data_IF_659863702854
#
_entry.id   IF_659863702854
#
_cell.length_a   1.000
_cell.length_b   1.000
_cell.length_c   1.000
_cell.angle_alpha   90.00
_cell.angle_beta   90.00
_cell.angle_gamma   90.00
#
_symmetry.space_group_name_H-M   'P 1'
#
loop_
_entity.id
_entity.type
_entity.pdbx_description
1 polymer ?
#
# COMPACT_ATOMS: atom_id res chain seq x y z
N UNK A 1 2.48 4.64 7.86
CA UNK A 1 3.85 4.69 7.88
C UNK A 1 4.91 3.56 6.97
N UNK A 2 4.32 2.52 7.22
CA UNK A 2 4.99 1.16 6.05
C UNK A 2 4.59 1.09 4.70
N UNK A 3 3.50 2.12 4.00
CA UNK A 3 2.64 1.50 2.61
C UNK A 3 3.98 2.38 2.12
N UNK A 4 4.55 3.46 2.65
CA UNK A 4 5.21 4.41 1.90
C UNK A 4 6.81 3.91 1.88
N UNK A 5 6.96 2.91 2.40
CA UNK A 5 8.31 2.23 2.69
C UNK A 5 8.66 0.87 1.81
N UNK A 6 7.19 0.34 0.80
CA UNK A 6 7.24 -0.75 -0.26
C UNK A 6 7.93 -0.06 -1.64
N UNK A 7 7.65 0.72 -1.83
CA UNK A 7 8.01 1.74 -3.13
C UNK A 7 9.73 2.49 -3.02
N UNK A 8 10.41 2.05 -1.82
CA UNK A 8 12.13 2.60 -1.87
C UNK A 8 13.20 1.11 -2.60
N UNK A 9 14.01 1.65 -2.74
CA UNK A 9 14.80 1.12 -3.22
C UNK A 9 15.57 -0.05 -2.07
N UNK A 10 15.76 0.59 -0.94
CA UNK A 10 16.07 -0.03 0.13
C UNK A 10 14.84 -0.14 1.01
N UNK A 11 14.21 -1.19 1.96
CA UNK A 11 13.75 -1.45 2.97
C UNK A 11 14.28 -1.82 4.74
N UNK A 12 14.78 -0.53 5.57
CA UNK A 12 14.99 -1.11 6.07
C UNK A 12 14.20 -1.17 7.54
N UNK A 13 13.65 -1.94 8.59
CA UNK A 13 13.36 -1.87 9.38
C UNK A 13 13.91 -1.72 10.93
N UNK A 14 13.07 -1.18 12.06
CA UNK A 14 13.39 -1.34 12.81
C UNK A 14 12.83 -2.58 13.92
N UNK A 15 13.77 -2.95 14.47
CA UNK A 15 13.27 -4.11 15.49
C UNK A 15 12.70 -3.54 16.44
N UNK A 16 11.32 -3.19 16.78
CA UNK A 16 10.64 -2.60 18.39
C UNK A 16 11.16 -3.87 19.31
N UNK A 17 11.65 -3.20 20.12
CA UNK A 17 11.19 -4.05 21.34
C UNK A 17 9.64 -4.35 22.05
N UNK A 18 9.22 -5.41 22.45
CA UNK A 18 7.90 -6.13 22.46
C UNK A 18 6.74 -5.35 23.63
N UNK A 19 7.38 -4.26 24.04
CA UNK A 19 6.65 -3.57 24.73
C UNK A 19 5.79 -2.47 24.21
N UNK A 20 5.48 -2.38 22.68
CA UNK A 20 4.22 -1.87 22.40
C UNK A 20 3.37 -2.93 21.48
N UNK A 21 2.82 -3.73 22.04
CA UNK A 21 1.54 -4.13 22.19
C UNK A 21 0.12 -3.46 21.94
N UNK A 22 0.06 -2.47 22.65
CA UNK A 22 -0.59 -2.04 23.42
C UNK A 22 -0.53 -0.18 21.98
N UNK A 23 -0.30 -0.43 20.79
CA UNK A 23 -1.09 0.60 20.33
C UNK A 23 -1.47 0.75 19.28
N UNK A 24 -3.35 0.07 19.35
CA UNK A 24 -3.84 0.33 18.59
C UNK A 24 -4.08 1.16 17.66
N UNK A 25 -3.37 2.24 17.16
CA UNK A 25 -3.12 3.38 16.57
C UNK A 25 -3.88 3.48 14.91
N UNK A 26 -5.50 3.48 14.97
CA UNK A 26 -5.86 3.98 14.07
C UNK A 26 -5.78 3.81 12.83
N UNK A 27 -5.36 2.41 11.92
CA UNK A 27 -5.58 2.72 10.60
C UNK A 27 -7.11 1.82 10.18
N UNK A 28 -8.01 2.70 10.11
CA UNK A 28 -9.36 2.42 9.55
C UNK A 28 -9.62 1.70 8.15
N UNK A 29 -10.59 0.89 8.48
CA UNK A 29 -11.63 0.76 7.51
C UNK A 29 -13.12 0.42 7.73
N UNK A 30 -13.56 1.59 8.24
CA UNK A 30 -15.00 1.42 8.17
C UNK A 30 -15.17 2.64 6.70
N UNK A 31 -14.95 1.61 5.87
CA UNK A 31 -15.46 1.94 4.60
C UNK A 31 -15.88 0.39 3.69
N UNK A 32 -16.97 0.59 4.09
CA UNK A 32 -17.99 -1.01 3.41
C UNK A 32 -17.65 -0.52 1.99
N UNK A 33 -17.18 -1.37 1.07
CA UNK A 33 -17.19 -1.57 -0.33
C UNK A 33 -16.36 -1.00 -1.17
N UNK A 34 -14.82 -0.91 -1.14
CA UNK A 34 -14.21 -1.01 -2.17
C UNK A 34 -14.61 -2.21 -3.62
N UNK A 35 -14.93 -1.70 -4.66
CA UNK A 35 -15.25 -2.53 -5.55
C UNK A 35 -13.54 -3.47 -5.66
N UNK A 36 -13.81 -5.20 -6.06
CA UNK A 36 -13.13 -5.88 -5.84
C UNK A 36 -11.87 -5.68 -7.14
N UNK A 37 -12.58 -5.25 -8.43
CA UNK A 37 -11.85 -6.00 -9.74
C UNK A 37 -10.31 -4.92 -9.90
N UNK A 38 -10.53 -3.76 -9.60
CA UNK A 38 -9.04 -3.31 -9.82
C UNK A 38 -7.86 -3.44 -8.66
N UNK A 39 -8.44 -3.34 -7.34
CA UNK A 39 -7.11 -3.52 -6.87
C UNK A 39 -6.54 -4.86 -6.58
N UNK A 40 -6.86 -6.08 -7.14
CA UNK A 40 -6.48 -7.26 -6.82
C UNK A 40 -5.44 -7.88 -8.53
N UNK A 41 -5.34 -6.84 -9.19
CA UNK A 41 -4.34 -7.13 -10.21
C UNK A 41 -3.04 -5.95 -10.01
N UNK A 42 -2.97 -5.29 -9.55
CA UNK A 42 -2.03 -4.11 -8.55
C UNK A 42 -1.32 -4.49 -7.81
N UNK A 43 -1.58 -4.70 -6.81
CA UNK A 43 -1.07 -5.32 -5.55
C UNK A 43 0.04 -6.86 -5.27
N UNK A 44 -0.27 -7.67 -5.94
CA UNK A 44 0.18 -8.93 -5.70
C UNK A 44 1.97 -9.07 -6.22
N UNK A 45 2.09 -7.99 -7.36
CA UNK A 45 3.65 -7.74 -7.61
C UNK A 45 4.40 -7.18 -7.05
N UNK A 46 4.04 -6.57 -5.48
CA UNK A 46 4.45 -5.50 -5.36
C UNK A 46 5.80 -6.35 -3.98
N UNK A 47 4.93 -7.86 -3.98
CA UNK A 47 5.64 -8.06 -2.81
C UNK A 47 6.51 -9.62 -3.18
N UNK A 48 7.50 -9.44 -4.00
CA UNK A 48 8.10 -10.04 -4.35
C UNK A 48 8.63 -11.80 -4.10
N UNK A 49 8.09 -12.14 -2.71
CA UNK A 49 8.36 -13.08 -2.23
C UNK A 49 6.79 -13.97 -1.54
N UNK A 50 5.93 -12.97 -1.59
CA UNK A 50 4.95 -13.55 -0.73
C UNK A 50 3.39 -14.34 -1.78
N UNK A 51 3.17 -15.47 -1.51
CA UNK A 51 2.01 -15.86 -2.53
C UNK A 51 0.64 -14.97 -2.72
N UNK A 52 0.19 -14.78 -3.53
CA UNK A 52 -0.75 -14.27 -4.09
C UNK A 52 -2.13 -14.37 -2.98
N UNK A 53 -2.11 -15.27 -2.56
CA UNK A 53 -2.86 -15.76 -1.47
C UNK A 53 -3.05 -15.46 -0.35
N UNK A 54 -1.86 -15.25 0.60
CA UNK A 54 -1.12 -14.70 1.52
C UNK A 54 -1.33 -12.89 1.71
N UNK A 55 -1.16 -12.60 0.21
CA UNK A 55 -1.01 -11.03 0.20
C UNK A 55 -2.53 -10.58 -0.08
N UNK A 56 -3.51 -11.74 -0.66
CA UNK A 56 -4.94 -10.87 -0.44
C UNK A 56 -5.71 -10.99 1.25
N UNK A 57 -4.87 -12.07 1.80
CA UNK A 57 -5.43 -12.80 3.29
C UNK A 57 -4.80 -11.31 4.13
N UNK A 58 -4.14 -10.85 3.89
CA UNK A 58 -3.57 -9.76 4.71
C UNK A 58 -4.13 -8.47 4.96
N UNK A 59 -4.43 -8.05 3.35
CA UNK A 59 -5.29 -6.95 3.24
C UNK A 59 -6.66 -7.03 3.31
N UNK A 60 -6.96 -8.05 3.48
CA UNK A 60 -8.33 -8.40 4.08
C UNK A 60 -8.27 -8.14 5.31
N UNK A 61 -7.81 -8.52 6.58
CA UNK A 61 -7.50 -8.79 7.39
C UNK A 61 -6.93 -7.82 8.42
N UNK A 62 -6.17 -6.88 7.57
CA UNK A 62 -5.48 -5.91 8.07
C UNK A 62 -4.31 -5.84 8.80
N UNK A 63 -3.67 -7.51 8.54
CA UNK A 63 -2.57 -8.67 9.44
C UNK A 63 -1.13 -7.24 9.29
N UNK A 64 -0.89 -7.22 10.48
CA UNK A 64 0.37 -6.48 10.84
C UNK A 64 1.67 -7.30 10.76
N UNK A 65 2.25 -7.64 10.30
CA UNK A 65 3.85 -8.48 10.18
C UNK A 65 4.60 -7.33 10.67
N UNK A 66 4.94 -8.58 11.66
CA UNK A 66 6.30 -8.30 12.48
C UNK A 66 8.19 -8.19 11.86
N UNK A 67 8.85 -7.59 12.04
CA UNK A 67 9.76 -7.07 11.67
C UNK A 67 10.48 -8.39 10.99
N UNK A 68 11.05 -9.26 11.79
CA UNK A 68 11.85 -10.67 11.66
C UNK A 68 10.72 -11.22 10.41
N UNK A 69 9.32 -11.22 11.01
CA UNK A 69 9.11 -12.17 9.90
C UNK A 69 8.73 -11.51 8.63
N UNK A 70 8.93 -9.90 8.63
CA UNK A 70 9.04 -9.46 7.03
C UNK A 70 10.55 -9.58 6.35
N UNK A 71 11.48 -10.17 7.23
CA UNK A 71 12.80 -10.51 6.85
C UNK A 71 12.28 -11.42 6.03
N UNK A 72 12.11 -12.52 6.91
CA UNK A 72 11.71 -14.03 6.22
C UNK A 72 10.83 -14.04 5.02
N UNK A 73 10.38 -13.27 5.01
CA UNK A 73 9.13 -13.21 3.69
C UNK A 73 9.56 -12.57 2.57
N UNK A 74 11.09 -11.56 2.90
CA UNK A 74 11.39 -11.05 1.70
C UNK A 74 10.96 -9.38 1.50
N UNK A 75 9.71 -9.08 2.13
CA UNK A 75 9.39 -7.69 2.22
C UNK A 75 10.23 -6.65 2.74
N UNK A 76 11.32 -7.24 3.70
CA UNK A 76 12.39 -6.03 4.29
C UNK A 76 13.67 -6.59 3.79
N UNK A 77 14.30 -5.65 3.74
CA UNK A 77 15.56 -6.23 3.58
C UNK A 77 16.81 -6.42 4.57
N UNK A 78 16.51 -5.62 5.22
CA UNK A 78 17.13 -5.69 6.97
C UNK A 78 16.72 -4.89 8.32
N UNK A 79 16.95 -5.85 8.95
CA UNK A 79 16.17 -5.66 10.41
C UNK A 79 17.36 -5.20 11.53
N UNK A 80 17.20 -3.86 11.56
CA UNK A 80 18.48 -3.05 12.52
C UNK A 80 17.24 -3.00 13.98
N UNK A 81 18.24 -2.95 15.02
CA UNK A 81 17.76 -2.03 16.22
C UNK A 81 17.54 -1.03 16.54
N UNK A 82 15.92 -0.37 17.20
CA UNK A 82 16.05 1.12 16.43
C UNK A 82 17.27 2.10 16.97
N UNK A 83 18.05 1.68 17.43
CA UNK A 83 19.30 3.11 17.72
C UNK A 83 20.54 2.87 17.50
N UNK A 84 20.33 1.77 16.14
CA UNK A 84 21.45 1.37 14.96
C UNK A 84 20.68 2.26 13.43
N UNK A 85 19.41 2.26 13.70
CA UNK A 85 18.47 2.32 12.71
C UNK A 85 18.66 3.28 11.39
N UNK A 86 19.51 4.06 12.14
CA UNK A 86 19.87 5.70 10.92
C UNK A 86 21.01 5.10 10.74
N UNK A 87 22.13 4.48 10.99
CA UNK A 87 23.32 4.13 10.44
C UNK A 87 23.42 3.23 9.72
N UNK A 88 22.39 1.74 9.82
CA UNK A 88 22.08 1.11 8.79
C UNK A 88 21.39 1.48 7.87
N UNK A 89 20.69 2.38 7.73
CA UNK A 89 19.90 2.68 6.62
C UNK A 89 20.91 3.88 5.75
N UNK A 90 22.70 4.27 6.62
CA UNK A 90 22.49 5.07 6.06
C UNK A 90 24.20 4.77 5.12
N UNK A 91 24.53 3.62 5.84
CA UNK A 91 25.30 2.65 5.00
C UNK A 91 24.62 1.79 3.70
N UNK A 92 23.22 1.55 3.73
CA UNK A 92 22.45 1.08 2.84
C UNK A 92 22.48 1.65 1.56
N UNK A 93 22.22 3.17 1.58
CA UNK A 93 21.96 4.62 1.06
C UNK A 93 23.63 4.51 0.51
N UNK A 94 24.25 4.27 1.30
CA UNK A 94 25.84 4.98 0.85
C UNK A 94 25.87 3.68 -0.76
N UNK A 95 25.85 2.25 -0.17
CA UNK A 95 26.16 1.47 -1.25
C UNK A 95 24.99 1.75 -2.79
N UNK A 96 24.14 2.13 -2.36
CA UNK A 96 23.19 2.27 -3.31
C UNK A 96 23.23 4.07 -4.55
N UNK A 97 24.04 4.49 -3.54
CA UNK A 97 24.73 5.70 -4.37
C UNK A 97 25.62 5.63 -5.11
N UNK A 98 26.47 4.87 -4.97
CA UNK A 98 27.77 4.43 -5.85
C UNK A 98 26.84 3.94 -7.27
N UNK A 99 25.94 3.22 -6.98
CA UNK A 99 25.14 3.59 -8.81
C UNK A 99 24.84 4.73 -9.09
N UNK A 100 24.92 4.95 -10.87
CA UNK A 100 24.27 5.99 -11.03
C UNK A 100 22.92 6.11 -10.94
N UNK A 101 22.50 7.54 -10.71
CA UNK A 101 21.02 7.78 -10.58
C UNK A 101 20.40 7.24 -12.07
N UNK A 102 20.89 7.66 -13.62
CA UNK A 102 19.42 7.30 -15.01
C UNK A 102 20.11 5.65 -14.49
N UNK A 103 20.89 4.84 -14.22
CA UNK A 103 20.89 3.47 -14.18
C UNK A 103 19.85 3.19 -12.94
N UNK A 104 20.15 3.81 -12.31
CA UNK A 104 19.21 3.03 -10.63
C UNK A 104 16.93 3.17 -11.74
N UNK A 105 17.03 4.55 -12.13
CA UNK A 105 15.91 4.72 -12.76
C UNK A 105 15.32 4.16 -13.76
N UNK A 106 16.50 3.64 -14.90
CA UNK A 106 16.25 2.78 -15.82
C UNK A 106 15.07 1.59 -15.37
N UNK A 107 16.53 0.81 -13.92
CA UNK A 107 15.93 -0.43 -13.83
C UNK A 107 15.00 -0.21 -12.95
N UNK A 108 14.55 0.71 -11.79
CA UNK A 108 13.31 0.90 -11.44
C UNK A 108 12.24 0.96 -12.30
N UNK A 109 12.15 1.40 -13.49
CA UNK A 109 11.62 1.38 -14.39
C UNK A 109 10.81 -0.06 -15.26
N UNK A 110 11.93 -0.55 -15.90
CA UNK A 110 11.91 -1.94 -16.31
C UNK A 110 11.53 -2.93 -15.18
N UNK A 111 11.74 -2.98 -13.98
CA UNK A 111 11.06 -3.70 -12.77
C UNK A 111 9.60 -3.50 -12.91
N UNK A 112 9.01 -2.04 -12.79
CA UNK A 112 7.47 -1.80 -12.93
C UNK A 112 7.23 -1.94 -14.23
N UNK A 113 7.49 -2.35 -15.18
CA UNK A 113 7.26 -1.99 -16.68
C UNK A 113 5.93 -3.11 -16.73
N UNK A 114 6.12 -4.60 -16.64
CA UNK A 114 4.88 -5.55 -17.23
C UNK A 114 3.27 -4.93 -15.92
N UNK A 115 3.71 -4.54 -14.66
CA UNK A 115 2.87 -3.68 -13.65
C UNK A 115 1.75 -2.55 -14.64
N UNK A 116 3.01 -1.80 -14.56
CA UNK A 116 2.94 -0.51 -15.32
C UNK A 116 2.05 -0.80 -17.00
N UNK A 117 2.12 -1.47 -17.74
CA UNK A 117 1.55 -2.15 -19.04
C UNK A 117 0.16 -2.35 -18.98
N UNK A 118 0.75 -3.49 -17.80
CA UNK A 118 -1.21 -4.21 -17.62
C UNK A 118 -2.13 -3.16 -17.26
N UNK A 119 -1.83 -2.17 -16.41
CA UNK A 119 -2.80 -0.80 -15.63
C UNK A 119 -2.79 -0.80 -17.28
N UNK A 120 -2.01 -0.12 -18.12
CA UNK A 120 -2.37 0.87 -19.11
C UNK A 120 -3.51 0.15 -19.80
N UNK A 121 -3.48 -1.53 -20.12
CA UNK A 121 -3.76 -2.16 -21.10
C UNK A 121 -5.37 -2.19 -21.10
N UNK A 122 -5.21 -2.25 -19.38
CA UNK A 122 -6.73 -2.41 -18.79
C UNK A 122 -7.87 -1.11 -18.51
N UNK A 123 -6.63 0.14 -18.82
CA UNK A 123 -7.17 1.48 -18.09
C UNK A 123 -9.10 2.06 -18.99
N UNK A 124 -9.25 1.87 -20.33
CA UNK A 124 -10.24 1.64 -20.59
C UNK A 124 -11.78 0.68 -19.82
N UNK A 125 -11.13 -0.65 -19.60
CA UNK A 125 -12.44 -1.37 -19.11
C UNK A 125 -12.77 -1.16 -17.78
N UNK A 126 -11.25 -0.66 -16.93
CA UNK A 126 -11.49 -0.08 -15.63
C UNK A 126 -12.23 1.54 -15.31
N UNK A 127 -12.41 1.84 -16.11
CA UNK A 127 -13.27 3.44 -16.84
C UNK A 127 -14.63 2.70 -16.43
N UNK A 128 -14.58 1.94 -17.65
CA UNK A 128 -16.09 1.68 -18.04
C UNK A 128 -16.71 1.20 -16.68
N UNK A 129 -15.71 -0.02 -15.92
CA UNK A 129 -16.54 -0.59 -14.81
C UNK A 129 -16.99 0.50 -13.60
N UNK A 130 -16.01 1.57 -13.47
CA UNK A 130 -15.83 2.86 -12.52
C UNK A 130 -17.46 3.60 -12.96
N UNK A 131 -17.56 3.63 -13.76
CA UNK A 131 -18.91 4.54 -14.68
C UNK A 131 -19.89 3.61 -14.68
N UNK A 132 -20.18 2.60 -14.74
CA UNK A 132 -20.95 1.53 -14.18
C UNK A 132 -21.67 1.45 -12.96
N UNK A 133 -20.44 1.18 -12.30
CA UNK A 133 -20.69 0.92 -10.86
C UNK A 133 -21.44 2.31 -9.86
N UNK A 134 -20.91 3.41 -10.11
CA UNK A 134 -21.09 4.87 -10.10
C UNK A 134 -22.76 5.13 -10.22
N UNK A 135 -23.06 4.75 -11.86
CA UNK A 135 -24.20 4.83 -12.18
C UNK A 135 -25.51 4.36 -11.68
N UNK A 136 -25.05 2.93 -11.01
CA UNK A 136 -25.73 2.29 -10.20
C UNK A 136 -27.01 2.99 -9.25
N UNK A 137 -28.09 2.71 -9.57
CA UNK A 137 -29.09 3.30 -8.56
C UNK A 137 -28.87 3.04 -7.13
N UNK A 138 -28.62 2.05 -6.48
CA UNK A 138 -27.98 1.72 -5.14
C UNK A 138 -26.94 2.44 -4.47
N UNK A 139 -25.92 2.69 -5.53
CA UNK A 139 -24.79 3.78 -5.02
C UNK A 139 -25.24 5.42 -5.50
N UNK A 140 -25.77 5.72 -6.22
CA UNK A 140 -26.75 6.81 -6.60
C UNK A 140 -27.67 7.19 -5.25
N UNK A 141 -28.24 6.32 -4.39
CA UNK A 141 -29.49 6.67 -3.51
C UNK A 141 -28.84 6.51 -2.23
N UNK A 142 -27.40 6.07 -2.25
CA UNK A 142 -26.54 5.85 -0.84
C UNK A 142 -25.74 7.71 -1.08
N UNK A 143 -25.47 8.10 -2.31
CA UNK A 143 -24.43 9.38 -2.28
C UNK A 143 -25.34 10.20 -2.39
N UNK A 144 -26.60 10.48 -2.75
CA UNK A 144 -27.89 11.39 -2.42
C UNK A 144 -28.33 11.52 -0.82
N UNK A 145 -28.07 10.49 0.13
CA UNK A 145 -28.53 10.35 1.51
C UNK A 145 -27.60 11.03 2.01
N UNK A 146 -25.92 10.41 1.95
CA UNK A 146 -24.65 10.70 2.12
C UNK A 146 -24.53 13.10 2.13
N UNK A 147 -24.97 13.30 0.98
CA UNK A 147 -24.78 14.88 0.24
C UNK A 147 -25.36 15.62 1.75
N UNK A 148 -27.13 15.00 1.68
CA UNK A 148 -28.49 15.35 2.34
C UNK A 148 -27.30 15.26 3.95
N UNK A 149 -27.11 14.15 4.32
CA UNK A 149 -26.22 14.75 5.77
C UNK A 149 -25.54 15.39 5.97
N UNK A 150 -24.37 15.92 5.00
CA UNK A 150 -23.76 16.84 4.71
C UNK A 150 -24.01 18.10 4.94
N UNK A 151 -25.60 18.75 4.30
CA UNK A 151 -25.77 19.62 4.07
C UNK A 151 -26.41 19.87 5.15
N UNK A 152 -27.10 19.28 5.94
CA UNK A 152 -27.50 19.51 7.33
C UNK A 152 -26.26 19.85 8.36
N UNK A 153 -25.24 19.42 7.98
CA UNK A 153 -24.10 19.39 9.12
C UNK A 153 -23.89 21.51 9.12
N UNK A 154 -23.70 21.73 8.04
CA UNK A 154 -22.99 22.66 7.09
C UNK A 154 -23.86 23.98 7.77
N UNK A 155 -25.49 23.78 7.79
CA UNK A 155 -26.58 24.78 8.04
C UNK A 155 -26.71 24.66 9.65
N UNK A 156 -26.08 23.49 10.35
CA UNK A 156 -26.34 23.74 11.87
C UNK A 156 -24.98 24.08 12.21
N UNK A 157 -24.12 24.49 11.53
CA UNK A 157 -22.76 24.94 11.91
C UNK A 157 -22.35 26.52 11.63
N UNK A 158 -24.24 27.44 11.23
CA UNK A 158 -23.90 28.58 10.98
C UNK A 158 -24.75 28.80 12.12
#
# INVERSE_FOLDING_TARGET
LLLACLCSHGRTCARVPDRVHSTRSLFLPRARRCSPVSALSAFPTIVHGDCRRRAYRMLLLGELVDPQEALARGIVDEVAPLYQLYGAAERRLSTLLQVPSQARSATKQQFRRASADALRDRQSEDLDEFVNMVSRSDVQAFLGKYLESLKKKHDNSE
#
